data_IF_127516980764
#
_entry.id   IF_127516980764
#
_cell.length_a   1.000
_cell.length_b   1.000
_cell.length_c   1.000
_cell.angle_alpha   90.00
_cell.angle_beta   90.00
_cell.angle_gamma   90.00
#
_symmetry.space_group_name_H-M   'P 1'
#
loop_
_entity.id
_entity.type
_entity.pdbx_description
1 polymer ?
#
# COMPACT_ATOMS: atom_id res chain seq x y z
N UNK A 1 -40.24 -52.01 45.04
CA UNK A 1 -39.77 -50.92 44.04
C UNK A 1 -38.38 -49.84 44.38
N UNK A 2 -37.45 -50.71 44.74
CA UNK A 2 -36.17 -49.45 45.11
C UNK A 2 -35.70 -48.67 44.49
N UNK A 3 -36.05 -47.21 44.07
CA UNK A 3 -35.22 -46.35 43.62
C UNK A 3 -34.07 -45.98 44.56
N UNK A 4 -32.54 -46.64 43.94
CA UNK A 4 -31.47 -46.08 44.57
C UNK A 4 -31.46 -44.93 43.87
N UNK A 5 -31.06 -43.99 44.65
CA UNK A 5 -30.79 -42.55 44.19
C UNK A 5 -29.15 -42.52 44.24
N UNK A 6 -28.26 -42.45 43.10
CA UNK A 6 -26.68 -42.52 43.26
C UNK A 6 -26.50 -41.44 43.77
N UNK A 7 -25.75 -40.90 44.43
CA UNK A 7 -25.08 -40.10 45.04
C UNK A 7 -23.90 -39.49 44.24
N UNK A 8 -23.28 -39.97 43.07
CA UNK A 8 -22.29 -39.39 42.27
C UNK A 8 -22.55 -38.81 41.21
N UNK A 9 -23.85 -38.43 40.83
CA UNK A 9 -24.19 -37.89 40.08
C UNK A 9 -24.62 -36.41 40.37
N UNK A 10 -25.14 -36.31 41.85
CA UNK A 10 -25.22 -34.85 42.09
C UNK A 10 -24.13 -34.37 42.47
N UNK A 11 -22.43 -34.93 42.67
CA UNK A 11 -21.40 -34.53 43.65
C UNK A 11 -20.91 -34.23 42.17
N UNK A 12 -20.90 -34.71 40.52
CA UNK A 12 -20.45 -33.74 39.26
C UNK A 12 -21.26 -33.12 38.95
N UNK A 13 -22.91 -33.01 38.96
CA UNK A 13 -23.51 -31.88 38.70
C UNK A 13 -22.95 -30.42 39.28
N UNK A 14 -23.01 -30.64 40.87
CA UNK A 14 -22.25 -29.58 41.58
C UNK A 14 -21.10 -28.96 40.80
N UNK A 15 -20.28 -29.67 40.94
CA UNK A 15 -18.73 -29.73 40.98
C UNK A 15 -18.75 -28.58 39.16
N UNK A 16 -19.42 -29.48 38.26
CA UNK A 16 -19.55 -28.62 36.84
C UNK A 16 -20.40 -27.08 36.96
N UNK A 17 -21.47 -26.88 37.57
CA UNK A 17 -22.27 -25.47 38.08
C UNK A 17 -21.00 -24.85 38.71
N UNK A 18 -20.47 -25.35 39.76
CA UNK A 18 -19.56 -24.44 40.29
C UNK A 18 -18.30 -24.30 39.31
N UNK A 19 -17.83 -24.62 38.66
CA UNK A 19 -16.56 -24.58 37.76
C UNK A 19 -17.28 -23.32 36.61
N UNK A 20 -18.37 -23.61 36.15
CA UNK A 20 -19.33 -22.57 35.28
C UNK A 20 -19.65 -21.30 35.46
N UNK A 21 -19.81 -20.78 37.33
CA UNK A 21 -20.07 -20.01 37.82
C UNK A 21 -18.88 -18.82 37.86
N UNK A 22 -17.81 -19.81 38.42
CA UNK A 22 -16.61 -19.36 38.43
C UNK A 22 -15.78 -18.63 37.42
N UNK A 23 -16.13 -19.52 36.17
CA UNK A 23 -15.97 -19.15 34.42
C UNK A 23 -16.32 -17.89 34.38
N UNK A 24 -17.83 -17.46 34.57
CA UNK A 24 -18.59 -16.43 34.10
C UNK A 24 -18.53 -15.42 34.85
N UNK A 25 -17.56 -15.48 36.02
CA UNK A 25 -17.20 -14.36 37.03
C UNK A 25 -15.94 -14.16 36.42
N UNK A 26 -14.93 -14.78 36.11
CA UNK A 26 -14.12 -14.53 35.43
C UNK A 26 -13.95 -13.42 34.20
N UNK A 27 -14.77 -14.20 33.24
CA UNK A 27 -14.82 -13.03 32.25
C UNK A 27 -15.62 -12.42 32.14
N UNK A 28 -16.48 -11.90 32.97
CA UNK A 28 -17.20 -10.72 33.47
C UNK A 28 -16.09 -9.42 33.86
N UNK A 29 -15.45 -10.30 34.85
CA UNK A 29 -14.39 -9.43 35.62
C UNK A 29 -13.08 -8.61 33.80
N UNK A 30 -12.81 -9.39 33.49
CA UNK A 30 -12.14 -9.23 31.93
C UNK A 30 -12.65 -8.57 31.49
N UNK A 31 -13.74 -8.66 31.00
CA UNK A 31 -15.24 -7.58 30.09
C UNK A 31 -14.67 -6.35 30.67
N UNK A 32 -15.54 -6.28 32.25
CA UNK A 32 -15.49 -5.12 32.77
C UNK A 32 -14.11 -3.69 32.93
N UNK A 33 -12.59 -4.85 32.66
CA UNK A 33 -11.81 -4.64 31.98
C UNK A 33 -11.32 -4.32 31.06
N UNK A 34 -11.92 -4.52 29.93
CA UNK A 34 -11.79 -4.29 28.31
C UNK A 34 -12.51 -3.32 28.14
N UNK A 35 -14.08 -2.63 28.70
CA UNK A 35 -14.45 -1.81 28.74
C UNK A 35 -13.90 -0.48 29.49
N UNK A 36 -13.63 -0.74 30.14
CA UNK A 36 -12.26 0.16 31.24
C UNK A 36 -11.38 0.74 30.00
N UNK A 37 -10.64 -0.07 29.53
CA UNK A 37 -9.65 0.69 28.24
C UNK A 37 -10.02 0.88 27.54
N UNK A 38 -11.41 0.46 26.77
CA UNK A 38 -12.01 1.79 26.11
C UNK A 38 -12.32 2.35 25.90
N UNK A 39 -12.25 2.75 26.82
CA UNK A 39 -13.32 4.42 27.39
C UNK A 39 -11.87 4.82 27.54
N UNK A 40 -10.77 4.62 27.87
CA UNK A 40 -9.43 5.31 27.85
C UNK A 40 -8.94 5.44 26.81
N UNK A 41 -8.90 4.54 25.26
CA UNK A 41 -9.05 4.75 24.08
C UNK A 41 -9.50 5.63 23.75
N UNK A 42 -10.53 5.60 23.95
CA UNK A 42 -11.68 6.11 23.01
C UNK A 42 -10.93 8.12 23.42
N UNK A 43 -11.05 7.97 24.80
CA UNK A 43 -10.82 9.54 25.23
C UNK A 43 -9.61 10.09 24.75
N UNK A 44 -8.38 9.12 24.64
CA UNK A 44 -6.91 9.31 24.04
C UNK A 44 -6.85 9.78 22.56
N UNK A 45 -7.78 8.61 22.10
CA UNK A 45 -8.51 9.37 20.59
C UNK A 45 -8.92 10.82 20.59
N UNK A 46 -9.44 10.58 21.23
CA UNK A 46 -10.45 12.44 21.07
C UNK A 46 -9.70 13.48 21.52
N UNK A 47 -8.88 13.19 22.42
CA UNK A 47 -8.05 14.58 22.89
C UNK A 47 -6.79 14.36 21.90
N UNK A 48 -6.00 13.56 21.40
CA UNK A 48 -6.06 13.39 20.21
C UNK A 48 -5.82 14.45 18.73
N UNK A 49 -7.31 14.24 18.65
CA UNK A 49 -8.14 14.72 17.43
C UNK A 49 -7.75 16.32 17.83
N UNK A 50 -8.33 16.64 18.76
CA UNK A 50 -8.24 18.21 19.90
C UNK A 50 -6.89 18.80 19.18
N UNK A 51 -5.67 17.98 19.43
CA UNK A 51 -4.66 18.53 19.73
C UNK A 51 -4.08 18.31 18.05
N UNK A 52 -4.95 17.65 17.21
CA UNK A 52 -4.49 18.07 15.59
C UNK A 52 -5.42 19.61 15.02
N UNK A 53 -6.23 19.47 15.31
CA UNK A 53 -7.32 20.88 15.16
C UNK A 53 -6.12 21.70 15.57
N UNK A 54 -5.74 22.19 16.83
CA UNK A 54 -5.17 23.01 17.03
C UNK A 54 -4.19 23.26 16.13
N UNK A 55 -3.15 22.20 16.05
CA UNK A 55 -1.89 22.08 15.24
C UNK A 55 -2.22 22.86 13.47
N UNK A 56 -3.52 22.62 12.89
CA UNK A 56 -4.23 23.00 11.72
C UNK A 56 -4.15 24.13 11.44
N UNK A 57 -4.77 24.91 13.25
CA UNK A 57 -5.00 25.99 13.44
C UNK A 57 -3.99 26.95 13.38
N UNK A 58 -2.73 26.52 13.81
CA UNK A 58 -1.36 26.94 14.28
C UNK A 58 -0.90 27.33 12.76
N UNK A 59 -0.75 25.72 12.06
CA UNK A 59 -0.59 25.95 9.71
C UNK A 59 -1.23 27.35 9.05
N UNK A 60 -2.48 27.31 9.69
CA UNK A 60 -3.45 28.19 8.90
C UNK A 60 -2.88 29.87 9.18
N UNK A 61 -2.44 29.72 10.51
CA UNK A 61 -2.28 31.25 11.26
C UNK A 61 -0.66 31.62 10.76
N UNK A 62 0.11 30.78 10.62
CA UNK A 62 1.44 30.95 10.22
C UNK A 62 1.80 30.87 8.56
N UNK A 63 1.20 29.90 7.78
CA UNK A 63 1.22 29.62 6.66
C UNK A 63 0.10 29.66 5.60
N UNK A 64 -0.82 30.95 6.00
CA UNK A 64 -1.91 30.64 5.40
C UNK A 64 -1.58 30.46 3.81
N UNK A 65 -1.23 30.62 2.91
CA UNK A 65 -1.31 31.02 1.42
C UNK A 65 -0.68 29.49 1.00
N UNK A 66 0.07 28.61 1.87
CA UNK A 66 0.79 27.07 1.41
C UNK A 66 0.39 26.41 2.69
N UNK A 67 -0.48 25.82 3.60
CA UNK A 67 -0.27 25.16 4.93
C UNK A 67 -0.25 23.61 4.50
N UNK A 68 1.59 23.40 5.36
CA UNK A 68 1.80 21.89 4.95
C UNK A 68 0.97 20.65 5.74
N UNK A 69 0.14 19.88 5.55
CA UNK A 69 -1.06 19.00 6.73
C UNK A 69 -0.11 17.96 6.73
N UNK A 70 0.34 17.29 5.65
CA UNK A 70 0.84 16.03 5.49
C UNK A 70 2.02 16.00 5.55
N UNK A 71 3.22 14.89 6.01
CA UNK A 71 4.58 15.47 6.11
C UNK A 71 4.84 13.64 6.22
N UNK A 72 5.30 13.13 5.19
CA UNK A 72 5.48 11.71 5.08
C UNK A 72 6.49 11.46 5.87
N UNK A 73 8.16 12.18 6.47
CA UNK A 73 8.49 12.01 6.71
C UNK A 73 8.24 12.07 8.43
N UNK A 74 7.17 12.76 8.93
CA UNK A 74 7.00 12.65 10.57
C UNK A 74 6.15 11.33 10.66
N UNK A 75 4.90 11.28 9.59
CA UNK A 75 4.44 10.03 10.29
C UNK A 75 5.58 8.74 9.82
N UNK A 76 6.58 8.86 9.13
CA UNK A 76 7.15 7.27 8.99
C UNK A 76 7.83 7.46 10.57
N UNK A 77 8.52 8.11 10.75
CA UNK A 77 8.87 8.74 12.68
C UNK A 77 7.87 7.82 13.55
N UNK A 78 6.35 8.67 13.31
CA UNK A 78 5.51 7.98 14.53
C UNK A 78 4.98 6.74 14.50
N UNK A 79 5.09 5.77 13.20
CA UNK A 79 4.67 4.56 13.67
C UNK A 79 5.86 3.43 13.42
N UNK A 80 7.25 4.25 13.08
CA UNK A 80 8.48 3.52 13.89
C UNK A 80 8.51 3.76 15.66
N UNK A 81 8.06 4.27 15.73
CA UNK A 81 8.05 4.48 17.42
C UNK A 81 6.83 4.13 18.05
N UNK A 82 5.95 4.03 17.29
CA UNK A 82 4.79 3.19 17.85
C UNK A 82 5.38 1.47 17.69
N UNK A 83 5.84 0.74 16.66
CA UNK A 83 6.59 0.01 16.76
C UNK A 83 7.15 -0.85 17.63
N UNK A 84 8.00 0.76 17.67
CA UNK A 84 9.62 0.23 19.12
C UNK A 84 8.80 0.37 20.85
N UNK A 85 7.91 0.81 20.24
CA UNK A 85 7.03 0.84 21.81
C UNK A 85 5.97 0.02 22.11
N UNK A 86 5.92 -0.93 20.83
CA UNK A 86 4.91 -1.98 21.15
C UNK A 86 5.50 -3.25 21.91
N UNK A 87 5.17 -4.09 23.10
CA UNK A 87 5.45 -4.80 23.93
C UNK A 87 4.43 -5.92 23.96
N UNK A 88 3.11 -5.49 23.14
CA UNK A 88 2.20 -6.20 23.69
C UNK A 88 2.22 -7.75 22.65
N UNK A 89 0.92 -8.44 22.78
CA UNK A 89 0.90 -9.58 22.13
C UNK A 89 0.26 -9.23 20.47
N UNK A 90 0.03 -8.24 20.15
CA UNK A 90 -0.61 -7.77 19.15
C UNK A 90 1.46 -7.68 18.02
N UNK A 91 1.00 -7.73 17.05
CA UNK A 91 2.28 -7.94 15.86
C UNK A 91 2.68 -6.43 15.58
N UNK A 92 4.22 -6.12 15.10
CA UNK A 92 4.31 -4.25 14.90
C UNK A 92 3.44 -3.81 13.96
N UNK A 93 3.46 -4.81 12.98
CA UNK A 93 2.66 -4.22 11.56
C UNK A 93 0.55 -4.12 11.87
N UNK A 94 0.06 -5.08 12.57
CA UNK A 94 -0.87 -4.35 12.57
C UNK A 94 -1.11 -3.23 13.83
N UNK A 95 -0.27 -3.10 15.23
CA UNK A 95 0.15 -1.76 16.28
C UNK A 95 0.34 -0.86 15.11
N UNK A 96 1.55 -0.78 14.07
CA UNK A 96 1.31 0.47 13.31
C UNK A 96 -0.08 0.61 12.35
N UNK A 97 -0.29 -0.19 11.78
CA UNK A 97 -1.48 -0.30 11.11
C UNK A 97 -2.48 0.39 12.00
N UNK A 98 -3.26 0.46 13.02
CA UNK A 98 -4.22 1.37 13.71
C UNK A 98 -3.83 2.34 14.17
N UNK A 99 -2.24 3.03 14.68
CA UNK A 99 -1.85 4.07 14.27
C UNK A 99 -1.76 4.99 13.26
N UNK A 100 -1.74 4.19 12.01
CA UNK A 100 -2.38 4.70 11.09
C UNK A 100 -3.75 5.18 10.73
N UNK A 101 -4.46 4.67 11.27
CA UNK A 101 -6.00 4.91 10.76
C UNK A 101 -6.30 5.87 12.16
N UNK A 102 -5.83 6.22 13.24
CA UNK A 102 -5.94 7.19 14.02
C UNK A 102 -5.01 8.47 13.47
N UNK A 103 -4.61 8.01 13.09
CA UNK A 103 -3.53 9.82 12.65
C UNK A 103 -4.40 9.85 11.15
N UNK A 104 -4.61 9.43 10.43
CA UNK A 104 -5.18 9.62 8.78
C UNK A 104 -6.74 9.98 9.21
N UNK A 105 -7.30 9.81 10.55
CA UNK A 105 -8.98 9.94 10.95
C UNK A 105 -8.41 11.57 11.27
N UNK A 106 -7.36 12.15 12.29
CA UNK A 106 -6.84 13.25 12.91
C UNK A 106 -6.60 14.31 11.62
N UNK A 107 -5.91 14.10 10.89
CA UNK A 107 -5.73 14.48 9.82
C UNK A 107 -6.65 14.57 8.70
N UNK A 108 -7.70 14.12 8.58
CA UNK A 108 -9.27 14.16 8.11
C UNK A 108 -9.42 15.20 8.25
N UNK A 109 -9.76 15.92 10.27
CA UNK A 109 -9.62 16.99 10.80
C UNK A 109 -9.11 18.23 10.54
N UNK A 110 -8.21 17.74 9.87
CA UNK A 110 -7.25 19.20 9.45
C UNK A 110 -7.63 19.71 8.07
N UNK A 111 -7.44 18.76 7.25
CA UNK A 111 -7.70 18.87 5.86
C UNK A 111 -7.87 17.67 5.13
N UNK A 112 -8.89 17.32 4.58
CA UNK A 112 -8.89 15.59 3.82
C UNK A 112 -8.32 15.97 2.54
N UNK A 113 -7.35 14.38 2.59
CA UNK A 113 -6.50 14.24 1.69
C UNK A 113 -7.03 13.68 0.33
N UNK A 114 -6.80 14.87 -0.63
CA UNK A 114 -7.57 14.14 -1.97
C UNK A 114 -5.71 13.39 -2.58
N UNK A 115 -6.36 11.68 -3.12
CA UNK A 115 -5.10 11.48 -3.52
C UNK A 115 -5.52 10.59 -4.83
N UNK A 116 -5.14 10.80 -6.25
CA UNK A 116 -5.47 10.52 -7.70
C UNK A 116 -4.48 9.25 -7.53
N UNK A 117 -5.59 8.11 -7.99
CA UNK A 117 -4.94 6.58 -8.56
C UNK A 117 -5.59 6.05 -9.66
N UNK A 118 -4.67 5.34 -10.69
CA UNK A 118 -4.75 4.80 -11.30
C UNK A 118 -5.89 3.62 -11.35
N UNK A 119 -7.49 3.79 -11.76
CA UNK A 119 -8.76 3.02 -11.35
C UNK A 119 -8.74 1.95 -12.22
N UNK A 120 -9.84 1.59 -12.17
CA UNK A 120 -10.81 2.02 -11.62
C UNK A 120 -11.07 1.49 -10.06
N UNK A 121 -12.05 1.88 -8.93
CA UNK A 121 -12.12 1.49 -7.83
C UNK A 121 -12.15 -0.27 -7.62
N UNK A 122 -11.44 -0.70 -6.53
CA UNK A 122 -11.34 -1.60 -6.59
C UNK A 122 -9.98 -2.68 -6.78
N UNK A 123 -9.25 -1.97 -7.37
CA UNK A 123 -8.14 -1.94 -7.67
C UNK A 123 -6.86 -2.29 -6.22
N UNK A 124 -5.92 -3.07 -7.07
CA UNK A 124 -4.78 -2.74 -6.31
C UNK A 124 -3.93 -1.55 -5.99
N UNK A 125 -4.31 -0.88 -7.00
CA UNK A 125 -3.77 0.89 -7.00
C UNK A 125 -4.84 1.59 -5.74
N UNK A 126 -5.68 0.89 -5.56
CA UNK A 126 -6.31 1.76 -4.44
C UNK A 126 -6.41 1.12 -3.15
N UNK A 127 -5.86 0.17 -3.52
CA UNK A 127 -5.42 -0.93 -1.88
C UNK A 127 -4.31 -0.59 -1.23
N UNK A 128 -3.09 0.24 -2.16
CA UNK A 128 -2.35 0.61 -1.87
C UNK A 128 -2.11 1.89 -1.05
N UNK A 129 -3.59 2.80 -1.92
CA UNK A 129 -3.56 4.18 -1.66
C UNK A 129 -4.06 4.30 -0.24
N UNK A 130 -5.31 3.41 0.12
CA UNK A 130 -5.69 3.50 1.42
C UNK A 130 -4.50 2.90 2.56
N UNK A 131 -3.93 1.94 1.92
CA UNK A 131 -2.99 1.28 3.06
C UNK A 131 -2.11 2.54 3.51
N UNK A 132 -1.95 3.22 2.60
CA UNK A 132 -0.66 4.14 2.81
C UNK A 132 -0.92 5.42 3.47
N UNK A 133 -2.81 6.43 3.22
CA UNK A 133 -3.42 7.12 3.55
C UNK A 133 -4.26 7.09 4.83
N UNK A 134 -4.29 5.55 5.08
CA UNK A 134 -5.30 5.21 5.81
C UNK A 134 -7.10 5.43 5.02
N UNK A 135 -7.92 5.28 5.63
CA UNK A 135 -9.43 5.33 5.10
C UNK A 135 -9.97 6.38 5.21
N UNK A 136 -9.56 7.35 5.87
CA UNK A 136 -10.21 8.54 5.88
C UNK A 136 -9.16 9.37 4.54
N UNK A 137 -9.05 9.54 3.85
CA UNK A 137 -8.20 9.91 2.29
C UNK A 137 -8.72 9.67 1.51
N UNK A 138 -9.65 11.09 0.99
CA UNK A 138 -10.47 10.84 -0.19
C UNK A 138 -9.41 10.63 -1.39
N UNK A 139 -10.06 9.25 -2.24
CA UNK A 139 -9.29 8.82 -3.24
C UNK A 139 -10.26 8.67 -4.64
N UNK A 140 -9.59 9.25 -5.47
CA UNK A 140 -9.71 9.67 -6.85
C UNK A 140 -9.30 9.12 -8.06
N UNK A 141 -10.16 8.25 -8.37
CA UNK A 141 -9.94 7.00 -9.63
C UNK A 141 -9.65 7.66 -11.10
N UNK A 142 -8.40 7.05 -11.66
CA UNK A 142 -8.37 7.78 -13.33
C UNK A 142 -8.12 6.78 -13.79
N UNK A 143 -8.25 7.16 -15.71
CA UNK A 143 -8.32 5.90 -16.52
C UNK A 143 -6.96 5.56 -16.52
N UNK A 144 -5.75 6.63 -16.64
CA UNK A 144 -4.19 6.38 -17.10
C UNK A 144 -3.52 7.14 -16.18
N UNK A 145 -2.35 6.70 -16.11
CA UNK A 145 -1.14 6.79 -15.44
C UNK A 145 -1.27 8.50 -15.76
N UNK A 146 -0.94 8.68 -16.95
CA UNK A 146 -0.88 10.29 -17.29
C UNK A 146 -2.18 11.05 -16.63
N UNK A 147 -2.91 10.63 -16.42
CA UNK A 147 -3.92 11.51 -15.59
C UNK A 147 -3.76 11.67 -13.78
N UNK A 148 -3.25 10.57 -13.77
CA UNK A 148 -2.74 10.85 -12.27
C UNK A 148 -2.13 11.66 -11.78
N UNK A 149 -0.71 11.88 -12.89
CA UNK A 149 0.53 12.79 -12.94
C UNK A 149 -0.13 14.12 -12.94
N UNK A 150 -1.15 14.77 -14.07
CA UNK A 150 -1.92 15.76 -14.57
C UNK A 150 -2.78 16.20 -13.15
N UNK A 151 -3.51 15.29 -12.81
CA UNK A 151 -4.22 15.89 -11.44
C UNK A 151 -3.44 16.35 -10.19
N UNK A 152 -2.43 15.43 -10.34
CA UNK A 152 -1.62 16.41 -8.81
C UNK A 152 -1.09 17.53 -9.11
N UNK A 153 -0.77 17.65 -10.50
CA UNK A 153 0.31 19.04 -11.28
C UNK A 153 -0.87 19.85 -11.01
N UNK A 154 -1.83 19.69 -11.81
CA UNK A 154 -3.16 20.41 -11.77
C UNK A 154 -4.11 21.09 -10.16
N UNK A 155 -3.08 20.42 -8.72
CA UNK A 155 -3.50 20.75 -7.56
C UNK A 155 -4.90 19.91 -7.46
N UNK A 156 -5.85 19.40 -8.04
CA UNK A 156 -6.94 19.37 -8.17
C UNK A 156 -6.97 17.84 -6.55
N UNK A 157 -5.86 16.89 -6.76
CA UNK A 157 -5.47 16.03 -5.75
C UNK A 157 -3.78 16.55 -4.99
N UNK A 158 -4.08 16.40 -3.79
CA UNK A 158 -3.18 16.51 -3.46
C UNK A 158 -1.62 15.74 -3.13
N UNK A 159 -1.73 14.38 -3.75
CA UNK A 159 -1.14 13.23 -3.93
C UNK A 159 -1.26 12.16 -5.35
N UNK A 160 -0.76 11.58 -5.89
CA UNK A 160 -0.73 10.52 -6.25
C UNK A 160 -0.43 8.86 -6.17
N UNK A 161 -0.88 7.99 -6.44
CA UNK A 161 -0.44 6.47 -6.32
C UNK A 161 -0.26 5.77 -7.51
N UNK A 162 0.87 5.62 -8.10
CA UNK A 162 0.88 4.99 -9.33
C UNK A 162 2.18 3.74 -9.26
N UNK A 163 1.57 2.81 -9.85
CA UNK A 163 2.43 1.28 -10.11
C UNK A 163 3.26 1.73 -10.34
N UNK A 164 5.17 1.41 -10.25
CA UNK A 164 6.59 1.03 -10.51
C UNK A 164 7.02 0.18 -11.28
N UNK A 165 6.64 -0.93 -9.73
CA UNK A 165 7.14 -2.33 -10.39
C UNK A 165 6.40 -3.35 -10.08
N UNK A 166 6.22 -4.62 -10.38
CA UNK A 166 5.64 -5.83 -10.30
C UNK A 166 6.63 -6.92 -10.11
N UNK A 167 7.12 -7.90 -8.95
CA UNK A 167 7.96 -8.95 -9.14
C UNK A 167 7.91 -9.57 -9.93
N UNK A 168 6.70 -9.91 -10.17
CA UNK A 168 6.85 -10.86 -11.86
C UNK A 168 6.34 -10.40 -12.95
N UNK A 169 5.75 -9.57 -13.03
CA UNK A 169 5.45 -8.68 -14.16
C UNK A 169 6.43 -7.57 -14.89
N UNK A 170 7.50 -7.37 -14.35
CA UNK A 170 8.34 -6.17 -14.62
C UNK A 170 8.00 -4.71 -14.14
N UNK A 171 8.98 -3.77 -14.75
CA UNK A 171 9.02 -2.43 -14.43
C UNK A 171 7.61 -1.86 -15.14
N UNK A 172 6.87 -1.21 -14.82
CA UNK A 172 5.60 -0.28 -15.66
C UNK A 172 6.38 0.78 -16.13
N UNK A 173 6.72 0.55 -17.12
CA UNK A 173 7.34 1.43 -17.77
C UNK A 173 6.69 2.86 -18.32
N UNK A 174 5.68 3.25 -18.29
CA UNK A 174 4.22 4.38 -18.23
C UNK A 174 4.47 4.99 -17.32
N UNK A 175 5.04 4.55 -16.13
CA UNK A 175 5.29 5.51 -14.72
C UNK A 175 6.89 5.79 -15.23
N UNK A 176 7.46 5.71 -15.49
CA UNK A 176 8.94 5.79 -15.70
C UNK A 176 9.31 7.24 -16.50
N UNK A 177 8.68 7.07 -17.80
CA UNK A 177 8.10 7.96 -19.10
C UNK A 177 7.58 9.12 -18.20
N UNK A 178 6.59 8.92 -17.74
CA UNK A 178 6.16 10.53 -17.23
C UNK A 178 7.03 10.83 -15.88
N UNK A 179 8.01 10.50 -15.45
CA UNK A 179 8.77 11.14 -14.16
C UNK A 179 9.75 11.71 -15.10
N UNK A 180 9.99 11.76 -16.01
CA UNK A 180 11.03 12.55 -17.12
C UNK A 180 10.51 13.38 -17.69
N UNK A 181 9.37 13.87 -17.97
CA UNK A 181 8.90 14.96 -18.27
C UNK A 181 8.06 15.91 -16.67
N UNK A 182 7.93 15.32 -15.82
CA UNK A 182 6.88 16.16 -14.54
C UNK A 182 7.81 16.12 -13.79
N UNK A 183 7.26 17.29 -12.85
CA UNK A 183 8.14 18.38 -11.70
C UNK A 183 7.39 17.41 -10.29
N UNK A 184 6.86 16.82 -10.40
CA UNK A 184 6.35 15.98 -9.11
C UNK A 184 7.68 15.31 -8.82
N UNK A 185 7.50 15.00 -7.41
CA UNK A 185 8.37 14.12 -6.47
C UNK A 185 7.80 12.87 -6.34
N UNK A 186 8.48 12.10 -5.73
CA UNK A 186 8.36 11.12 -5.25
C UNK A 186 8.37 10.76 -3.77
N UNK A 187 7.05 11.29 -2.99
CA UNK A 187 6.57 11.44 -1.13
C UNK A 187 7.05 10.27 -0.58
N UNK A 188 6.93 9.08 -1.00
CA UNK A 188 6.65 7.67 -0.65
C UNK A 188 6.99 6.69 -1.74
N UNK A 189 6.81 5.64 -0.96
CA UNK A 189 6.42 3.67 -1.31
C UNK A 189 5.78 3.10 -0.79
N UNK A 190 4.64 2.36 -1.01
CA UNK A 190 4.02 1.36 -1.02
C UNK A 190 4.47 -0.23 -1.76
N UNK A 191 4.83 -1.17 -0.40
CA UNK A 191 4.94 -2.52 -1.66
C UNK A 191 3.57 -3.18 -0.59
N UNK A 192 2.84 -3.83 -1.78
CA UNK A 192 2.02 -4.54 -1.75
C UNK A 192 1.83 -6.03 -1.85
N UNK A 193 2.11 -6.71 -0.93
CA UNK A 193 1.46 -8.30 -1.86
C UNK A 193 0.24 -8.35 -2.57
N UNK A 194 0.11 -9.11 -3.65
CA UNK A 194 -0.78 -8.97 -4.66
C UNK A 194 -1.67 -10.62 -4.44
N UNK A 195 -2.43 -10.70 -3.79
CA UNK A 195 -3.42 -12.01 -3.82
C UNK A 195 -4.10 -12.04 -4.38
N UNK A 196 -4.60 -13.41 -5.46
CA UNK A 196 -5.51 -13.24 -6.11
C UNK A 196 -6.71 -13.95 -6.04
N UNK A 197 -7.78 -13.93 -5.91
CA UNK A 197 -8.99 -14.46 -5.48
C UNK A 197 -10.01 -15.13 -6.94
N UNK A 198 -10.65 -16.20 -6.66
CA UNK A 198 -12.05 -16.60 -7.26
C UNK A 198 -12.96 -15.95 -6.68
N UNK A 199 -13.90 -15.17 -7.42
CA UNK A 199 -15.34 -14.85 -6.69
C UNK A 199 -16.12 -15.07 -7.71
N UNK A 200 -17.58 -14.88 -6.87
CA UNK A 200 -18.77 -15.06 -7.61
C UNK A 200 -19.74 -13.99 -7.03
N UNK A 201 -20.75 -13.87 -7.79
CA UNK A 201 -22.36 -13.04 -7.08
C UNK A 201 -22.76 -14.29 -6.40
N UNK A 202 -23.66 -13.56 -5.24
CA UNK A 202 -24.35 -14.79 -4.42
C UNK A 202 -24.78 -15.88 -5.13
N UNK A 203 -25.62 -15.28 -6.50
CA UNK A 203 -26.34 -16.55 -7.29
C UNK A 203 -25.77 -17.86 -8.16
N UNK A 204 -24.20 -17.51 -8.33
CA UNK A 204 -23.57 -18.38 -9.18
C UNK A 204 -23.31 -19.63 -8.05
N UNK A 205 -23.59 -21.13 -8.37
CA UNK A 205 -22.87 -22.06 -7.97
C UNK A 205 -21.44 -22.67 -8.56
N UNK A 206 -20.79 -22.92 -7.69
CA UNK A 206 -19.33 -23.08 -8.03
C UNK A 206 -19.16 -24.35 -9.81
N UNK A 207 -20.12 -24.97 -9.03
CA UNK A 207 -20.03 -26.03 -10.15
C UNK A 207 -20.93 -25.67 -11.68
N UNK A 208 -21.17 -24.57 -11.59
CA UNK A 208 -22.02 -23.51 -12.60
C UNK A 208 -21.19 -22.91 -13.49
N UNK A 209 -19.61 -22.43 -12.95
CA UNK A 209 -19.06 -21.66 -13.53
C UNK A 209 -18.24 -22.09 -14.54
N UNK A 210 -18.82 -21.53 -15.96
CA UNK A 210 -18.64 -21.39 -17.41
C UNK A 210 -17.36 -20.53 -17.89
N UNK A 211 -17.70 -19.44 -17.36
CA UNK A 211 -16.71 -18.36 -18.21
C UNK A 211 -15.75 -17.73 -16.77
N UNK A 212 -14.60 -17.48 -16.88
CA UNK A 212 -13.76 -16.35 -16.02
C UNK A 212 -13.39 -15.31 -16.52
N UNK A 213 -13.49 -14.28 -15.77
CA UNK A 213 -13.43 -12.76 -16.10
C UNK A 213 -11.18 -12.18 -15.26
N UNK A 214 -10.92 -11.68 -16.06
CA UNK A 214 -9.61 -11.24 -15.10
C UNK A 214 -8.91 -10.46 -15.89
N UNK A 215 -7.89 -9.82 -15.51
CA UNK A 215 -6.50 -9.02 -16.19
C UNK A 215 -5.94 -9.94 -16.75
N UNK A 216 -5.26 -10.10 -18.37
CA UNK A 216 -4.65 -10.67 -19.09
C UNK A 216 -3.66 -11.42 -17.58
N UNK A 217 -2.83 -10.40 -17.45
CA UNK A 217 -1.73 -11.25 -16.54
C UNK A 217 -1.97 -11.67 -15.34
N UNK A 218 -3.34 -11.32 -14.61
CA UNK A 218 -3.66 -12.00 -13.58
C UNK A 218 -4.07 -13.54 -14.06
N UNK A 219 -4.67 -13.63 -15.28
CA UNK A 219 -4.36 -15.14 -15.89
C UNK A 219 -3.55 -15.97 -15.93
N UNK A 220 -2.36 -15.21 -16.59
CA UNK A 220 -1.35 -16.05 -16.38
C UNK A 220 -0.58 -15.88 -15.27
N UNK A 221 -0.44 -15.27 -14.32
CA UNK A 221 -0.24 -15.56 -12.41
C UNK A 221 -1.31 -16.58 -12.33
N UNK A 222 -2.19 -16.85 -11.97
CA UNK A 222 -3.00 -18.03 -11.77
C UNK A 222 -3.31 -19.08 -13.22
N UNK A 223 -2.63 -19.39 -13.65
CA UNK A 223 -2.64 -20.19 -15.08
C UNK A 223 -2.98 -21.99 -14.27
N UNK A 224 -1.75 -22.20 -13.76
CA UNK A 224 -1.56 -23.52 -13.10
C UNK A 224 -2.72 -23.72 -12.37
N UNK A 225 -3.15 -22.74 -11.46
CA UNK A 225 -4.50 -23.53 -10.80
C UNK A 225 -5.45 -23.38 -11.37
N UNK A 226 -5.73 -22.64 -12.23
CA UNK A 226 -6.97 -22.34 -13.12
C UNK A 226 -7.12 -24.15 -14.31
N UNK A 227 -5.99 -24.30 -14.86
CA UNK A 227 -5.24 -25.76 -16.10
C UNK A 227 -5.81 -26.80 -14.62
N UNK A 228 -6.04 -26.62 -13.36
CA UNK A 228 -6.45 -27.73 -12.31
C UNK A 228 -8.11 -27.90 -11.75
N UNK A 229 -8.55 -26.64 -11.61
CA UNK A 229 -9.82 -26.79 -11.03
C UNK A 229 -10.67 -26.31 -11.97
N UNK A 230 -10.79 -25.38 -13.13
CA UNK A 230 -11.68 -25.01 -14.23
C UNK A 230 -10.79 -25.00 -15.25
N UNK A 231 -10.11 -26.32 -15.79
CA UNK A 231 -9.48 -26.08 -17.07
C UNK A 231 -10.94 -25.98 -18.54
N UNK A 232 -12.34 -26.36 -18.38
CA UNK A 232 -13.16 -26.42 -19.06
C UNK A 232 -13.97 -24.83 -19.24
N UNK A 233 -13.59 -23.83 -17.98
CA UNK A 233 -13.84 -22.27 -18.33
C UNK A 233 -13.44 -21.62 -19.16
N UNK A 234 -13.99 -20.78 -19.84
CA UNK A 234 -13.76 -19.85 -21.24
C UNK A 234 -12.91 -18.80 -20.12
N UNK A 235 -12.33 -18.05 -20.48
CA UNK A 235 -10.88 -17.36 -19.71
C UNK A 235 -11.39 -16.07 -21.03
N UNK A 236 -12.23 -14.98 -20.17
CA UNK A 236 -12.18 -13.66 -21.02
C UNK A 236 -11.83 -12.68 -20.67
N UNK A 237 -10.46 -12.02 -20.81
CA UNK A 237 -9.94 -10.88 -20.35
C UNK A 237 -10.66 -9.37 -20.72
N UNK A 238 -10.75 -8.72 -19.49
CA UNK A 238 -10.78 -7.54 -19.28
C UNK A 238 -9.77 -6.43 -18.43
N UNK A 239 -9.85 -5.10 -19.30
CA UNK A 239 -9.36 -4.12 -18.89
C UNK A 239 -8.58 -4.04 -17.35
N UNK A 240 -9.63 -4.74 -16.27
CA UNK A 240 -9.09 -4.72 -15.14
C UNK A 240 -9.34 -5.81 -14.38
N UNK A 241 -9.13 -6.31 -13.22
CA UNK A 241 -9.64 -7.05 -11.95
C UNK A 241 -10.82 -6.81 -11.27
N UNK A 242 -10.99 -5.34 -11.19
CA UNK A 242 -11.97 -5.18 -10.50
C UNK A 242 -12.91 -4.95 -11.68
N UNK A 243 -12.85 -4.19 -12.50
CA UNK A 243 -14.00 -4.71 -13.88
C UNK A 243 -14.34 -5.97 -14.10
N UNK A 244 -13.44 -6.93 -13.74
CA UNK A 244 -14.00 -8.48 -14.12
C UNK A 244 -14.59 -8.95 -12.53
N UNK A 245 -14.31 -7.99 -11.49
CA UNK A 245 -15.56 -8.25 -10.47
C UNK A 245 -16.90 -7.63 -10.72
N UNK A 246 -16.76 -6.08 -11.01
CA UNK A 246 -18.09 -5.60 -11.59
C UNK A 246 -19.40 -5.89 -12.07
N UNK A 247 -18.42 -6.76 -13.30
CA UNK A 247 -19.23 -7.56 -14.16
C UNK A 247 -19.85 -9.04 -14.06
N UNK A 248 -19.15 -9.67 -12.82
CA UNK A 248 -19.97 -10.77 -12.67
C UNK A 248 -20.64 -10.79 -11.23
N UNK A 249 -20.39 -9.02 -10.80
CA UNK A 249 -21.83 -9.14 -9.61
C UNK A 249 -23.27 -8.98 -10.61
N UNK A 250 -23.48 -9.07 -11.84
CA UNK A 250 -24.72 -9.10 -13.04
C UNK A 250 -25.00 -10.58 -13.53
N UNK A 251 -23.75 -10.97 -13.71
CA UNK A 251 -23.63 -12.42 -14.47
C UNK A 251 -23.97 -13.67 -13.77
N UNK A 252 -24.83 -14.28 -13.95
CA UNK A 252 -24.98 -15.72 -13.35
C UNK A 252 -23.67 -16.61 -14.47
N UNK A 253 -23.29 -18.13 -13.76
CA UNK A 253 -22.28 -18.90 -14.35
C UNK A 253 -20.83 -18.39 -14.81
N UNK A 254 -20.33 -17.30 -14.01
CA UNK A 254 -19.40 -16.45 -14.35
C UNK A 254 -18.68 -16.07 -12.81
N UNK A 255 -17.11 -15.90 -12.88
CA UNK A 255 -16.71 -16.02 -12.08
C UNK A 255 -15.09 -14.90 -12.24
N UNK A 256 -14.95 -13.95 -11.20
CA UNK A 256 -13.95 -13.43 -11.66
C UNK A 256 -12.47 -13.68 -10.70
N UNK A 257 -11.35 -13.49 -10.87
CA UNK A 257 -10.20 -13.25 -10.81
C UNK A 257 -9.94 -11.58 -10.15
N UNK A 258 -9.75 -11.36 -9.29
CA UNK A 258 -9.60 -10.33 -8.54
C UNK A 258 -9.00 -9.77 -6.61
N UNK A 259 -8.58 -9.04 -6.45
CA UNK A 259 -8.20 -8.48 -5.12
C UNK A 259 -9.07 -8.77 -3.73
N UNK A 260 -9.37 -9.12 -2.49
CA UNK A 260 -10.34 -8.95 -1.73
C UNK A 260 -10.90 -7.23 -2.12
N UNK A 261 -10.47 -6.70 -1.95
CA UNK A 261 -11.22 -5.41 -2.07
C UNK A 261 -12.28 -4.66 -3.17
N UNK A 262 -11.97 -5.77 -4.20
CA UNK A 262 -12.99 -5.78 -5.12
C UNK A 262 -13.94 -6.49 -4.64
N UNK A 263 -14.22 -7.76 -4.48
CA UNK A 263 -14.94 -8.78 -3.62
C UNK A 263 -15.67 -8.05 -2.69
N UNK A 264 -15.30 -7.30 -1.67
CA UNK A 264 -16.02 -5.93 -0.87
C UNK A 264 -17.13 -5.26 -1.61
N UNK A 265 -16.20 -4.52 -2.16
CA UNK A 265 -16.58 -2.98 -3.00
C UNK A 265 -18.28 -3.97 -4.07
N UNK A 266 -17.90 -5.05 -4.52
CA UNK A 266 -18.81 -5.28 -5.45
C UNK A 266 -19.67 -6.07 -4.80
N UNK A 267 -19.75 -7.16 -3.46
CA UNK A 267 -20.47 -7.62 -2.71
C UNK A 267 -20.92 -8.93 -3.10
N UNK A 268 -19.37 -9.64 -4.01
CA UNK A 268 -18.88 -11.08 -4.07
C UNK A 268 -18.44 -11.88 -3.18
N UNK A 269 -18.58 -13.03 -3.03
CA UNK A 269 -18.16 -14.36 -2.42
C UNK A 269 -16.91 -14.94 -3.08
N UNK A 270 -16.16 -14.77 -1.85
CA UNK A 270 -15.09 -15.16 -2.46
C UNK A 270 -14.94 -17.10 -2.47
N UNK A 271 -14.85 -17.89 -3.67
CA UNK A 271 -14.65 -19.09 -3.57
C UNK A 271 -13.04 -19.86 -3.05
N UNK A 272 -12.14 -19.62 -3.87
CA UNK A 272 -11.11 -19.97 -3.40
C UNK A 272 -9.99 -18.60 -3.31
N UNK A 273 -9.16 -18.81 -1.93
CA UNK A 273 -8.26 -17.60 -1.83
C UNK A 273 -7.32 -18.04 -2.19
N UNK A 274 -6.18 -16.51 -2.66
CA UNK A 274 -4.45 -17.31 -3.27
C UNK A 274 -4.43 -18.13 -4.25
N UNK A 275 -5.50 -17.75 -5.09
CA UNK A 275 -5.13 -18.95 -6.38
C UNK A 275 -3.71 -18.48 -7.94
N UNK A 276 -2.71 -17.15 -6.99
CA UNK A 276 -1.74 -17.15 -7.96
C UNK A 276 -0.73 -17.99 -7.71
N UNK A 277 0.00 -18.55 -8.50
CA UNK A 277 1.11 -19.77 -9.05
C UNK A 277 2.18 -19.35 -7.93
N UNK A 278 2.35 -18.10 -7.75
CA UNK A 278 4.00 -17.22 -6.66
C UNK A 278 2.97 -16.91 -5.51
N UNK A 279 3.18 -16.95 -4.64
CA UNK A 279 2.57 -16.52 -3.43
C UNK A 279 3.68 -15.17 -3.02
N UNK A 280 4.94 -15.13 -3.62
CA UNK A 280 5.58 -13.88 -3.60
C UNK A 280 5.52 -12.97 -4.10
N UNK A 281 4.18 -12.85 -5.05
CA UNK A 281 3.56 -11.90 -5.61
C UNK A 281 3.52 -10.59 -5.06
N UNK A 282 4.24 -9.67 -6.15
CA UNK A 282 4.48 -8.19 -5.12
C UNK A 282 4.49 -6.98 -5.65
N UNK A 283 3.70 -5.59 -6.01
CA UNK A 283 3.90 -4.74 -6.57
C UNK A 283 4.27 -3.31 -5.69
N UNK A 284 5.02 -2.65 -6.27
CA UNK A 284 5.52 -1.74 -5.83
C UNK A 284 4.71 -0.79 -6.01
N UNK A 285 4.41 0.65 -5.42
CA UNK A 285 3.92 1.77 -5.45
C UNK A 285 4.85 2.66 -5.14
N UNK A 286 4.56 3.83 -6.06
CA UNK A 286 5.15 5.35 -5.91
C UNK A 286 4.02 6.57 -5.23
N UNK A 287 4.37 7.02 -4.13
CA UNK A 287 3.30 8.04 -3.59
C UNK A 287 4.23 9.43 -4.47
N UNK A 288 3.23 10.09 -5.07
CA UNK A 288 3.88 11.33 -5.95
C UNK A 288 2.77 12.44 -5.73
N UNK A 289 3.95 13.60 -5.56
CA UNK A 289 3.17 15.13 -4.44
C UNK A 289 4.03 16.19 -5.04
N UNK A 290 3.81 17.71 -5.23
CA UNK A 290 4.39 18.52 -5.73
C UNK A 290 5.52 18.83 -4.18
N UNK A 291 5.86 18.24 -3.13
CA UNK A 291 6.55 18.84 -2.17
C UNK A 291 8.13 17.80 -1.84
N UNK A 292 8.80 18.16 -1.58
CA UNK A 292 10.42 17.79 -1.36
C UNK A 292 9.78 16.83 0.16
N UNK A 293 10.43 15.92 0.94
CA UNK A 293 10.32 15.45 1.78
C UNK A 293 11.43 15.04 2.65
N UNK A 294 11.23 15.75 3.98
CA UNK A 294 12.32 15.96 4.84
C UNK A 294 13.01 15.29 5.01
N UNK A 295 14.40 14.52 6.14
CA UNK A 295 15.02 13.43 6.19
C UNK A 295 14.09 12.44 7.22
N UNK A 296 13.85 11.40 6.86
CA UNK A 296 13.00 10.76 8.30
C UNK A 296 14.17 9.81 9.21
N UNK A 297 15.26 9.52 8.75
CA UNK A 297 16.63 8.72 9.09
C UNK A 297 16.27 7.36 8.52
N UNK A 298 15.53 6.47 8.41
CA UNK A 298 15.63 5.76 6.95
C UNK A 298 14.90 5.81 6.02
N UNK A 299 15.88 6.54 4.93
CA UNK A 299 15.53 7.27 3.44
C UNK A 299 15.78 6.52 2.83
N UNK A 300 14.90 6.19 1.23
CA UNK A 300 15.50 6.25 -0.17
C UNK A 300 15.29 7.30 -0.77
N UNK A 301 16.56 7.71 -2.16
CA UNK A 301 16.48 8.09 -2.95
C UNK A 301 16.17 7.49 -4.31
N UNK A 302 15.52 8.49 -5.26
CA UNK A 302 15.34 8.17 -7.34
C UNK A 302 15.85 9.10 -7.47
N UNK A 303 16.42 8.66 -8.38
CA UNK A 303 16.75 9.57 -9.26
C UNK A 303 16.73 9.07 -10.95
N UNK A 304 16.77 9.80 -11.75
CA UNK A 304 16.93 9.77 -13.27
C UNK A 304 18.45 10.24 -13.58
N UNK A 305 19.40 9.89 -14.40
CA UNK A 305 20.54 10.35 -15.20
C UNK A 305 20.41 10.02 -16.61
N UNK A 306 21.33 10.86 -17.67
CA UNK A 306 21.29 10.30 -18.86
C UNK A 306 22.54 10.39 -19.07
N UNK A 307 23.19 9.54 -19.14
CA UNK A 307 24.89 9.34 -19.72
C UNK A 307 25.32 9.62 -21.33
N UNK A 308 26.45 10.24 -21.30
CA UNK A 308 27.00 10.01 -22.69
C UNK A 308 27.18 9.01 -23.26
N UNK A 309 26.84 8.25 -24.30
CA UNK A 309 27.05 6.91 -24.88
C UNK A 309 28.88 7.54 -24.91
N UNK A 310 29.33 7.02 -24.09
CA UNK A 310 30.83 6.52 -24.07
C UNK A 310 31.16 4.95 -23.62
N UNK A 311 32.32 4.22 -23.83
CA UNK A 311 32.85 3.49 -23.15
C UNK A 311 32.84 3.65 -21.46
N UNK A 312 32.87 2.62 -20.67
CA UNK A 312 32.77 3.21 -19.20
C UNK A 312 31.48 3.69 -18.51
N UNK A 313 30.81 4.54 -19.59
CA UNK A 313 29.74 5.52 -18.53
C UNK A 313 29.51 4.61 -18.00
N UNK A 314 28.69 3.60 -17.55
CA UNK A 314 27.66 2.95 -16.74
C UNK A 314 28.64 2.66 -15.29
N UNK A 315 29.67 2.30 -15.55
CA UNK A 315 31.01 2.65 -14.28
C UNK A 315 31.03 3.65 -13.69
N UNK A 316 31.49 4.94 -14.78
CA UNK A 316 31.67 5.83 -13.63
C UNK A 316 30.00 6.34 -13.14
N UNK A 317 29.22 6.07 -13.91
CA UNK A 317 27.74 6.05 -13.19
C UNK A 317 27.69 5.69 -11.31
N UNK A 318 28.35 4.63 -11.64
CA UNK A 318 27.48 3.77 -10.66
C UNK A 318 29.07 3.87 -9.64
N UNK A 319 30.04 4.37 -9.73
CA UNK A 319 31.65 4.49 -9.32
C UNK A 319 31.07 5.09 -7.58
N UNK A 320 30.36 6.45 -7.82
CA UNK A 320 30.49 6.82 -6.70
C UNK A 320 29.55 6.38 -5.37
N UNK A 321 28.52 5.45 -5.83
CA UNK A 321 28.00 4.88 -4.66
C UNK A 321 28.58 3.93 -4.46
N UNK A 322 29.51 3.13 -5.18
CA UNK A 322 30.21 2.04 -4.67
C UNK A 322 31.46 2.66 -3.64
N UNK A 323 31.89 3.62 -3.97
CA UNK A 323 32.93 4.16 -3.42
C UNK A 323 32.28 5.17 -2.11
N UNK A 324 31.56 5.21 -2.10
CA UNK A 324 30.72 5.73 -0.70
C UNK A 324 30.06 4.93 0.53
N UNK A 325 30.14 3.55 -0.51
CA UNK A 325 29.32 2.55 0.46
C UNK A 325 27.65 2.89 0.61
N UNK A 326 27.21 3.53 -0.54
CA UNK A 326 25.71 3.75 -0.75
C UNK A 326 25.39 2.57 -1.44
N UNK A 327 24.24 1.81 -0.96
CA UNK A 327 23.27 0.54 -1.40
C UNK A 327 22.40 1.34 -2.49
N UNK A 328 22.46 0.00 -3.70
CA UNK A 328 21.78 0.72 -4.93
C UNK A 328 20.52 -0.19 -4.40
N UNK A 329 19.37 0.22 -4.45
CA UNK A 329 18.69 -1.28 -4.52
C UNK A 329 17.93 -1.13 -5.86
N UNK A 330 17.81 -0.68 -6.87
CA UNK A 330 17.14 -0.60 -8.33
C UNK A 330 17.98 0.38 -8.89
N UNK A 331 18.09 -0.42 -10.27
CA UNK A 331 18.80 -0.44 -11.49
C UNK A 331 17.97 -0.14 -12.45
N UNK A 332 17.60 0.83 -13.31
CA UNK A 332 16.74 0.24 -14.29
C UNK A 332 17.03 1.36 -15.59
N UNK A 333 17.07 0.91 -17.09
CA UNK A 333 17.81 1.37 -18.03
C UNK A 333 16.31 1.86 -19.35
N UNK A 334 16.18 3.13 -19.66
CA UNK A 334 15.39 3.45 -20.42
C UNK A 334 15.99 4.12 -22.01
N UNK A 335 15.42 3.81 -23.25
CA UNK A 335 15.68 4.64 -24.55
C UNK A 335 15.41 5.90 -23.68
N UNK A 336 16.65 7.00 -24.60
CA UNK A 336 15.97 8.35 -24.18
C UNK A 336 15.42 8.66 -25.44
N UNK A 337 13.87 9.51 -25.23
CA UNK A 337 13.18 10.52 -26.13
C UNK A 337 14.14 11.40 -27.02
N UNK A 338 15.34 11.86 -26.41
CA UNK A 338 16.13 13.05 -27.13
C UNK A 338 17.12 12.57 -28.20
N UNK A 339 17.43 11.47 -28.15
CA UNK A 339 17.99 10.92 -29.47
C UNK A 339 18.19 9.02 -29.57
N UNK A 340 18.56 9.26 -30.69
CA UNK A 340 19.07 7.29 -30.95
C UNK A 340 19.72 7.03 -30.47
N UNK A 341 19.73 5.49 -29.62
CA UNK A 341 20.82 5.03 -28.90
C UNK A 341 21.20 5.36 -27.65
N UNK A 342 20.44 7.02 -27.26
CA UNK A 342 20.93 7.35 -25.91
C UNK A 342 19.92 6.76 -24.87
N UNK A 343 20.43 6.46 -23.24
CA UNK A 343 19.50 5.70 -22.39
C UNK A 343 19.79 6.66 -21.35
N UNK A 344 18.73 6.35 -20.80
CA UNK A 344 19.01 7.13 -18.91
C UNK A 344 18.48 6.35 -17.80
N UNK A 345 18.89 6.25 -17.07
CA UNK A 345 19.16 5.27 -15.84
C UNK A 345 18.52 5.63 -14.77
N UNK A 346 17.41 5.02 -14.40
CA UNK A 346 16.56 5.38 -13.20
C UNK A 346 17.52 4.37 -12.15
N UNK A 347 17.99 4.98 -11.02
CA UNK A 347 18.49 4.33 -9.75
C UNK A 347 17.68 4.88 -8.31
N UNK A 348 17.14 3.99 -7.64
CA UNK A 348 17.30 3.59 -6.58
C UNK A 348 17.91 3.23 -5.34
N UNK A 349 18.48 4.47 -4.14
CA UNK A 349 19.55 3.82 -3.68
C UNK A 349 19.00 4.43 -1.72
N UNK A 350 19.56 3.40 -0.93
CA UNK A 350 19.56 4.13 0.77
C UNK A 350 20.18 5.43 1.18
N UNK A 351 19.70 5.82 1.55
CA UNK A 351 20.32 7.44 2.40
C UNK A 351 19.05 8.60 1.71
N UNK A 352 19.37 9.75 2.14
CA UNK A 352 18.08 11.12 2.02
C UNK A 352 19.38 11.70 1.32
N UNK A 353 19.01 13.09 0.03
CA UNK A 353 19.78 13.72 -0.69
C UNK A 353 21.03 14.51 0.10
N UNK A 354 19.99 14.85 1.50
CA UNK A 354 20.81 15.87 2.42
C UNK A 354 21.51 15.19 3.25
N UNK A 355 21.85 13.62 3.31
CA UNK A 355 23.02 13.04 3.80
C UNK A 355 24.26 13.10 3.15
N UNK A 356 25.46 13.52 4.27
CA UNK A 356 26.76 13.93 3.90
C UNK A 356 27.06 13.15 2.23
N UNK A 357 27.02 11.79 2.50
CA UNK A 357 27.35 11.03 1.73
C UNK A 357 26.77 10.68 0.76
N UNK A 358 25.39 10.66 0.44
CA UNK A 358 24.32 10.79 -0.65
C UNK A 358 24.92 12.29 -1.68
N UNK A 359 24.68 13.58 -0.94
CA UNK A 359 24.92 14.65 -1.45
C UNK A 359 26.27 14.70 -2.06
N UNK A 360 26.89 13.87 -1.63
CA UNK A 360 28.66 13.56 -2.67
C UNK A 360 28.48 13.08 -3.61
N UNK A 361 28.32 12.08 -3.51
CA UNK A 361 27.73 10.88 -4.30
C UNK A 361 26.82 11.62 -5.65
N UNK A 362 25.50 12.00 -4.99
CA UNK A 362 24.95 13.17 -6.54
C UNK A 362 26.09 14.14 -6.79
N UNK A 363 26.38 14.95 -6.21
CA UNK A 363 27.51 16.04 -7.12
C UNK A 363 28.79 15.52 -7.93
N UNK A 364 29.11 14.28 -7.45
CA UNK A 364 30.20 13.32 -8.26
C UNK A 364 29.33 13.04 -9.84
N UNK A 365 28.18 12.32 -9.59
CA UNK A 365 27.41 11.56 -10.45
C UNK A 365 27.20 12.94 -11.92
N UNK A 366 26.72 13.98 -10.82
CA UNK A 366 26.45 15.28 -11.85
C UNK A 366 27.37 15.67 -12.91
N UNK A 367 28.47 15.23 -12.74
CA UNK A 367 29.91 16.09 -13.04
C UNK A 367 30.19 15.23 -14.30
N UNK A 368 29.85 13.87 -14.45
CA UNK A 368 29.62 12.69 -15.52
C UNK A 368 28.52 12.54 -16.20
N UNK A 369 27.37 13.11 -15.13
CA UNK A 369 25.96 12.84 -16.29
C UNK A 369 25.86 14.24 -17.17
N UNK A 370 25.64 13.96 -18.17
CA UNK A 370 24.41 14.73 -19.37
C UNK A 370 23.61 15.75 -18.68
N UNK A 371 22.73 14.98 -18.08
CA UNK A 371 21.42 15.68 -16.96
C UNK A 371 21.41 14.37 -15.68
N UNK A 372 20.92 15.40 -14.48
CA UNK A 372 20.65 14.56 -13.68
C UNK A 372 19.57 14.88 -13.28
N UNK A 373 18.27 13.71 -12.77
CA UNK A 373 17.23 14.73 -12.18
C UNK A 373 17.00 14.13 -10.44
N UNK A 374 16.94 14.67 -9.45
CA UNK A 374 16.49 13.82 -8.75
C UNK A 374 14.66 14.11 -8.39
N UNK A 375 14.16 12.49 -8.49
CA UNK A 375 13.12 12.17 -8.74
C UNK A 375 12.42 12.36 -7.02
N UNK A 376 13.59 12.03 -6.20
CA UNK A 376 12.24 12.57 -4.45
C UNK A 376 13.31 11.96 -3.71
N UNK A 377 13.93 11.96 -2.56
CA UNK A 377 13.90 11.40 -1.41
C UNK A 377 12.84 10.88 -0.11
N UNK A 378 12.73 9.95 0.39
CA UNK A 378 11.36 9.38 1.09
C UNK A 378 11.40 8.25 1.82
N UNK A 379 10.71 8.48 2.57
CA UNK A 379 10.66 7.28 3.79
C UNK A 379 10.59 6.01 3.05
N UNK A 380 11.50 5.08 3.12
CA UNK A 380 11.22 3.87 3.09
C UNK A 380 9.97 3.50 3.64
N UNK A 381 9.03 2.40 3.17
CA UNK A 381 8.01 1.73 3.38
C UNK A 381 7.70 1.36 4.42
N UNK A 382 7.36 1.52 5.48
CA UNK A 382 7.65 1.39 7.03
C UNK A 382 6.18 0.20 7.09
N UNK A 383 5.31 0.17 6.45
CA UNK A 383 3.94 -1.34 6.02
C UNK A 383 4.27 -1.70 4.79
#
# INVERSE_FOLDING_TARGET
MNQSNDPQNTAASAAEATSTATEKELLTQLRDQIDSIDAQIGDLISARAVCAQQVAEIKRRFSPDDPVFYRPEREAQVLRRAMERNKGPLNNEEFARLFREIMSACLALENPIKVAYLGPEGTFTQQAALKHFGHSARTISLAAIDDVFREVEAGAAHFGVVPVENSTGGVVAHTLDNFMDSNLKICGEVVLRIHHHLMVSSVTKADKISRIYSHSQSFAQCRKWLETHYPNAERVPVNSNAEAAKRVKSEWNSAAIAGEMAARLYDLTILSDNIEDRPDNATRFLIIGPQEVAPSGDDKTSIVVSMRNEPGALHNLLEPFHRLNIDLTRVETRPSQTGPWTYVFFLDFIGHQRDDKVSQALADVAKSAADLKILGSYPRGVL
#
